data_IF_652721165410
#
_entry.id   IF_652721165410
#
_cell.length_a   1.000
_cell.length_b   1.000
_cell.length_c   1.000
_cell.angle_alpha   90.00
_cell.angle_beta   90.00
_cell.angle_gamma   90.00
#
_symmetry.space_group_name_H-M   'P 1'
#
loop_
_entity.id
_entity.type
_entity.pdbx_description
1 polymer ?
#
# COMPACT_ATOMS: atom_id res chain seq x y z
N UNK A 1 20.84 -29.02 -71.34
CA UNK A 1 19.93 -29.68 -71.18
C UNK A 1 19.33 -29.59 -69.92
N UNK A 2 17.90 -29.00 -69.51
CA UNK A 2 17.06 -29.54 -68.16
C UNK A 2 17.04 -27.85 -67.21
N UNK A 3 16.02 -27.03 -67.92
CA UNK A 3 15.15 -26.46 -67.09
C UNK A 3 14.77 -25.81 -65.59
N UNK A 4 14.96 -24.83 -65.54
CA UNK A 4 15.06 -23.72 -64.14
C UNK A 4 13.15 -23.81 -63.88
N UNK A 5 12.84 -24.77 -62.53
CA UNK A 5 11.77 -24.41 -61.82
C UNK A 5 11.83 -23.26 -60.76
N UNK A 6 11.15 -22.55 -60.71
CA UNK A 6 10.95 -20.90 -59.93
C UNK A 6 10.11 -21.93 -58.78
N UNK A 7 10.47 -21.23 -57.64
CA UNK A 7 9.90 -21.41 -56.37
C UNK A 7 9.78 -20.00 -55.91
N UNK A 8 8.42 -20.11 -55.65
CA UNK A 8 7.82 -18.52 -54.97
C UNK A 8 7.94 -18.72 -53.62
N UNK A 9 8.53 -17.65 -53.18
CA UNK A 9 8.55 -17.31 -51.65
C UNK A 9 6.99 -16.83 -51.08
N UNK A 10 6.82 -17.66 -49.97
CA UNK A 10 5.18 -16.80 -49.44
C UNK A 10 5.65 -15.16 -49.30
N UNK A 11 4.53 -14.29 -48.47
CA UNK A 11 4.71 -12.87 -48.27
C UNK A 11 4.94 -12.82 -47.09
N UNK A 12 5.89 -11.61 -46.84
CA UNK A 12 5.94 -11.15 -45.61
C UNK A 12 4.34 -11.15 -44.64
N UNK A 13 4.33 -11.68 -43.79
CA UNK A 13 3.61 -11.11 -42.52
C UNK A 13 3.87 -9.56 -41.59
N UNK A 14 3.31 -8.90 -42.11
CA UNK A 14 3.47 -7.48 -41.18
C UNK A 14 3.31 -8.01 -39.64
N UNK A 15 4.13 -7.09 -39.03
CA UNK A 15 4.15 -7.52 -37.35
C UNK A 15 3.38 -6.88 -37.01
N UNK A 16 2.33 -6.22 -36.27
CA UNK A 16 2.23 -5.35 -35.40
C UNK A 16 3.01 -4.26 -35.12
N UNK A 17 2.94 -3.02 -35.67
CA UNK A 17 3.65 -2.37 -34.82
C UNK A 17 3.62 -2.21 -33.52
N UNK A 18 4.88 -1.28 -32.73
CA UNK A 18 5.55 -1.47 -31.07
C UNK A 18 4.13 -0.63 -30.36
N UNK A 19 3.22 -1.27 -29.68
CA UNK A 19 3.03 -0.78 -28.30
C UNK A 19 4.02 -0.26 -27.75
N UNK A 20 4.22 1.51 -27.62
CA UNK A 20 5.28 1.65 -26.89
C UNK A 20 4.79 1.27 -25.69
N UNK A 21 5.51 0.81 -24.27
CA UNK A 21 5.37 1.17 -23.14
C UNK A 21 5.45 2.28 -22.38
N UNK A 22 4.24 2.89 -22.26
CA UNK A 22 4.61 3.87 -20.97
C UNK A 22 4.57 3.32 -19.76
N UNK A 23 5.78 3.44 -19.08
CA UNK A 23 5.83 3.78 -18.14
C UNK A 23 4.97 4.62 -17.16
N UNK A 24 4.00 4.52 -16.65
CA UNK A 24 2.90 4.98 -15.89
C UNK A 24 3.32 4.36 -14.81
N UNK A 25 4.46 5.32 -14.06
CA UNK A 25 4.42 4.84 -12.54
C UNK A 25 2.88 5.85 -12.12
N UNK A 26 1.83 4.86 -12.03
CA UNK A 26 0.45 5.19 -11.61
C UNK A 26 0.28 4.96 -9.81
N UNK A 27 0.50 5.79 -9.34
CA UNK A 27 0.37 5.64 -7.82
C UNK A 27 -0.93 5.39 -7.74
N UNK A 28 -1.48 4.47 -7.08
CA UNK A 28 -2.89 3.71 -7.22
C UNK A 28 -3.31 5.31 -6.54
N UNK A 29 -4.68 5.80 -7.16
CA UNK A 29 -5.38 7.02 -6.68
C UNK A 29 -6.54 6.28 -6.28
N UNK A 30 -6.13 6.37 -4.76
CA UNK A 30 -7.13 5.95 -4.10
C UNK A 30 -8.18 7.01 -3.91
N UNK A 31 -8.88 6.98 -5.37
CA UNK A 31 -10.16 7.61 -5.20
C UNK A 31 -11.62 6.57 -4.52
N UNK A 32 -12.07 7.04 -3.70
CA UNK A 32 -13.51 6.33 -2.50
C UNK A 32 -14.63 6.93 -3.82
N UNK A 33 -14.54 5.85 -4.39
CA UNK A 33 -16.02 5.97 -5.02
C UNK A 33 -17.25 6.07 -4.32
N UNK A 34 -18.32 6.98 -4.31
CA UNK A 34 -19.66 6.63 -3.12
C UNK A 34 -20.31 5.47 -3.91
N UNK A 35 -20.44 4.28 -2.71
CA UNK A 35 -21.21 3.95 -2.82
C UNK A 35 -22.51 4.08 -2.17
N UNK A 36 -23.54 4.54 -3.09
CA UNK A 36 -24.92 4.88 -2.59
C UNK A 36 -25.92 3.19 -1.80
N UNK A 37 -26.03 3.80 -0.60
CA UNK A 37 -27.20 3.04 -0.06
C UNK A 37 -27.08 1.86 1.20
N UNK A 38 -26.33 1.69 1.87
CA UNK A 38 -25.98 1.50 3.48
C UNK A 38 -26.09 2.47 4.31
N UNK A 39 -27.02 2.38 5.05
CA UNK A 39 -26.85 3.12 6.29
C UNK A 39 -25.42 2.95 7.34
N UNK A 40 -24.44 3.23 6.70
CA UNK A 40 -23.06 2.56 7.59
C UNK A 40 -22.82 3.94 8.21
N UNK A 41 -22.94 3.55 9.91
CA UNK A 41 -22.33 4.85 11.37
C UNK A 41 -21.02 4.95 10.35
N UNK A 42 -20.32 6.63 10.35
CA UNK A 42 -19.42 6.96 9.80
C UNK A 42 -18.41 6.16 10.57
N UNK A 43 -17.53 6.05 9.90
CA UNK A 43 -15.96 5.33 10.95
C UNK A 43 -15.88 6.40 11.93
N UNK A 44 -15.54 5.73 13.01
CA UNK A 44 -15.10 6.17 14.37
C UNK A 44 -13.53 7.41 13.87
N UNK A 45 -13.27 8.14 14.61
CA UNK A 45 -12.60 9.44 14.12
C UNK A 45 -11.01 8.44 14.89
N UNK A 46 -9.94 9.25 14.25
CA UNK A 46 -8.79 8.97 15.04
C UNK A 46 -8.53 9.87 16.38
N UNK A 47 -7.99 9.19 17.48
CA UNK A 47 -8.16 9.72 18.44
C UNK A 47 -6.42 10.34 18.44
N UNK A 48 -6.13 11.10 18.90
CA UNK A 48 -4.45 11.96 18.71
C UNK A 48 -4.30 12.33 20.23
N UNK A 49 -3.46 12.08 20.77
CA UNK A 49 -2.25 11.42 19.95
C UNK A 49 -2.41 9.50 19.52
N UNK A 50 -1.84 9.27 18.31
CA UNK A 50 -2.25 8.19 18.25
C UNK A 50 -1.44 6.64 18.94
N UNK A 51 -1.85 5.94 18.99
CA UNK A 51 -0.95 4.79 19.74
C UNK A 51 -0.10 4.13 18.39
N UNK A 52 1.06 3.86 18.85
CA UNK A 52 1.58 3.01 17.66
C UNK A 52 0.93 1.79 17.14
N UNK A 53 1.23 1.78 15.87
CA UNK A 53 0.34 0.51 14.97
C UNK A 53 1.57 -0.93 15.42
N UNK A 54 2.66 -1.02 15.86
CA UNK A 54 2.96 -1.99 16.45
C UNK A 54 3.57 -1.83 18.47
N UNK A 55 3.89 -2.83 18.76
CA UNK A 55 4.01 -2.60 20.15
C UNK A 55 5.62 -2.51 20.62
N UNK A 56 6.55 -3.11 19.87
CA UNK A 56 8.24 -3.18 19.96
C UNK A 56 9.04 -2.31 18.79
N UNK A 57 8.89 -1.31 18.07
CA UNK A 57 9.42 -0.83 17.11
C UNK A 57 9.75 0.32 17.40
N UNK A 58 10.86 0.59 16.53
CA UNK A 58 11.67 1.70 16.94
C UNK A 58 12.22 2.44 15.50
N UNK A 59 12.11 4.10 15.33
CA UNK A 59 11.89 4.39 13.97
C UNK A 59 13.06 4.13 13.40
N UNK A 60 13.15 4.04 12.42
CA UNK A 60 14.54 3.93 11.81
C UNK A 60 14.63 4.81 10.59
N UNK A 61 13.63 5.43 9.89
CA UNK A 61 13.72 6.28 8.61
C UNK A 61 12.53 7.10 8.78
N UNK A 62 12.90 8.00 8.91
CA UNK A 62 11.45 9.06 9.43
C UNK A 62 10.63 9.96 8.11
N UNK A 63 9.70 10.55 7.63
CA UNK A 63 9.03 11.08 6.58
C UNK A 63 10.16 12.47 6.06
N UNK A 64 10.08 12.27 5.06
CA UNK A 64 11.15 13.15 3.84
C UNK A 64 10.22 12.80 2.48
N UNK A 65 9.61 14.24 2.33
CA UNK A 65 8.75 14.31 1.00
C UNK A 65 10.30 14.52 -0.29
N UNK A 66 11.08 15.13 0.02
CA UNK A 66 12.20 15.44 -0.91
C UNK A 66 12.99 13.92 -1.38
N UNK A 67 12.89 12.83 -1.02
CA UNK A 67 13.43 11.75 -0.95
C UNK A 67 12.30 10.60 -1.55
N UNK A 68 11.31 11.24 -1.28
CA UNK A 68 9.41 10.72 -1.94
C UNK A 68 9.66 9.58 -1.01
N UNK A 69 10.19 9.83 0.51
CA UNK A 69 9.38 9.00 1.57
C UNK A 69 8.50 9.19 2.44
N UNK A 70 7.27 8.71 1.77
CA UNK A 70 6.20 9.42 2.65
C UNK A 70 5.78 8.47 3.45
N UNK A 71 6.46 7.92 4.61
CA UNK A 71 6.06 7.17 6.30
C UNK A 71 7.37 7.52 6.53
N UNK A 72 6.81 6.70 7.78
CA UNK A 72 8.26 6.36 8.59
C UNK A 72 8.53 4.64 8.65
N UNK A 73 9.47 4.62 8.76
CA UNK A 73 10.20 2.98 8.87
C UNK A 73 10.52 2.96 10.34
N UNK A 74 9.56 1.64 10.82
CA UNK A 74 10.07 0.89 11.99
C UNK A 74 10.24 -0.13 12.54
N UNK A 75 11.69 -0.60 12.72
CA UNK A 75 12.07 -1.40 12.64
C UNK A 75 11.64 -2.47 13.37
N UNK A 76 11.10 -3.99 13.84
CA UNK A 76 10.29 -4.39 13.92
C UNK A 76 10.86 -6.05 14.20
N UNK A 77 10.77 -7.04 14.91
CA UNK A 77 10.83 -8.29 14.40
C UNK A 77 9.34 -8.83 13.46
N UNK A 78 9.51 -9.87 12.80
CA UNK A 78 8.83 -10.33 11.77
C UNK A 78 8.23 -11.37 12.80
N UNK A 79 6.19 -11.53 12.47
CA UNK A 79 5.51 -12.28 12.91
C UNK A 79 4.89 -11.11 14.47
N UNK A 80 5.15 -10.11 14.52
CA UNK A 80 4.82 -9.44 15.46
C UNK A 80 3.01 -8.61 15.12
N UNK A 81 2.27 -8.48 15.73
CA UNK A 81 0.31 -7.82 15.33
C UNK A 81 1.21 -6.55 14.75
N UNK A 82 0.62 -6.01 13.62
CA UNK A 82 0.16 -4.75 13.43
C UNK A 82 -1.02 -4.38 13.40
N UNK A 83 -1.21 -3.15 14.06
CA UNK A 83 -2.63 -2.89 14.51
C UNK A 83 -3.41 -1.29 13.92
N UNK A 84 -4.11 -1.37 13.85
CA UNK A 84 -4.75 -0.21 13.08
C UNK A 84 -4.74 1.23 14.11
N UNK A 85 -4.87 1.68 14.16
CA UNK A 85 -3.97 3.75 14.55
C UNK A 85 -6.03 4.02 14.77
N UNK A 86 -6.58 3.57 14.21
CA UNK A 86 -7.79 4.69 14.94
C UNK A 86 -8.87 3.26 14.24
N UNK A 87 -9.86 3.59 14.49
CA UNK A 87 -11.15 2.86 13.63
C UNK A 87 -11.76 3.18 12.47
N UNK A 88 -12.30 2.72 11.64
CA UNK A 88 -12.64 2.69 10.36
C UNK A 88 -12.79 1.14 8.96
N UNK A 89 -12.48 1.63 7.82
CA UNK A 89 -12.99 0.66 6.98
C UNK A 89 -11.36 0.61 5.92
N UNK A 90 -11.24 -1.33 5.81
CA UNK A 90 -10.21 -0.89 4.77
C UNK A 90 -10.72 -1.06 3.71
N UNK A 91 -9.63 -0.35 3.18
CA UNK A 91 -10.00 0.09 1.51
C UNK A 91 -8.74 -0.40 0.54
N UNK A 92 -8.07 -0.77 0.91
CA UNK A 92 -6.80 -1.83 0.38
C UNK A 92 -6.37 -2.94 1.21
N UNK A 93 -6.34 -4.20 0.88
CA UNK A 93 -5.74 -5.31 1.12
C UNK A 93 -5.27 -6.41 0.22
N UNK A 94 -3.93 -5.77 -0.65
CA UNK A 94 -3.70 -7.19 -0.96
C UNK A 94 -1.95 -6.79 -1.63
N UNK A 95 -1.33 -7.56 -2.55
CA UNK A 95 -0.05 -7.47 -2.65
C UNK A 95 0.45 -6.05 -3.42
N UNK A 96 1.33 -5.29 -3.15
CA UNK A 96 2.06 -4.06 -4.04
C UNK A 96 3.41 -4.42 -4.65
N UNK A 97 3.29 -3.81 -5.89
CA UNK A 97 5.20 -4.71 -5.98
C UNK A 97 6.12 -4.30 -5.08
N UNK A 98 6.53 -2.59 -4.69
CA UNK A 98 6.98 -2.51 -3.78
C UNK A 98 6.80 -2.49 -2.68
N UNK A 99 5.63 -2.67 -2.06
CA UNK A 99 5.31 -2.80 -0.53
C UNK A 99 4.95 -3.68 0.15
N UNK A 100 5.01 -4.64 -0.96
CA UNK A 100 4.61 -6.38 -0.53
C UNK A 100 3.10 -6.63 0.06
N UNK A 101 2.63 -7.12 1.06
CA UNK A 101 1.54 -7.20 1.56
C UNK A 101 1.27 -6.09 2.24
N UNK A 102 0.23 -5.46 1.69
CA UNK A 102 -0.19 -4.00 1.87
C UNK A 102 -1.45 -3.89 2.41
N UNK A 103 -2.10 -3.02 3.45
CA UNK A 103 -3.05 -2.83 3.95
C UNK A 103 -3.48 -1.22 3.95
N UNK A 104 -4.43 -0.94 3.56
CA UNK A 104 -5.05 0.43 3.90
C UNK A 104 -6.38 0.67 4.82
N UNK A 105 -6.50 1.61 5.72
CA UNK A 105 -7.56 1.89 6.33
C UNK A 105 -8.10 3.37 6.73
N UNK A 106 -8.85 3.63 6.09
CA UNK A 106 -10.05 4.88 5.77
C UNK A 106 -10.32 4.88 7.48
N UNK A 107 -10.45 5.99 7.71
CA UNK A 107 -10.97 6.90 9.01
C UNK A 107 -11.87 7.91 8.45
N UNK A 108 -11.91 8.59 9.29
CA UNK A 108 -13.46 9.52 9.73
C UNK A 108 -12.27 11.07 9.30
N UNK A 109 -12.32 12.02 9.17
CA UNK A 109 -11.83 12.94 8.82
C UNK A 109 -11.22 13.22 7.78
N UNK A 110 -11.18 12.29 6.95
CA UNK A 110 -10.42 12.03 5.78
C UNK A 110 -8.97 11.76 5.44
N UNK A 111 -8.83 10.65 7.13
CA UNK A 111 -7.48 10.04 7.11
C UNK A 111 -7.42 8.80 6.65
N UNK A 112 -6.32 8.40 6.47
CA UNK A 112 -6.06 7.18 5.62
C UNK A 112 -4.15 6.57 5.87
N UNK A 113 -4.69 5.33 6.75
CA UNK A 113 -3.35 4.69 7.09
C UNK A 113 -2.75 3.86 6.29
N UNK A 114 -1.77 3.30 5.93
CA UNK A 114 -1.73 2.38 4.85
C UNK A 114 -0.05 2.08 5.60
N UNK A 115 0.10 0.44 5.67
CA UNK A 115 1.01 -0.61 6.17
C UNK A 115 1.61 -1.34 5.31
N UNK A 116 2.67 -1.23 5.08
CA UNK A 116 3.25 -2.00 4.31
C UNK A 116 4.40 -2.89 4.76
N UNK A 117 5.00 -3.93 3.29
CA UNK A 117 6.14 -5.01 4.14
C UNK A 117 5.40 -5.95 5.08
N UNK A 118 4.38 -6.22 5.26
CA UNK A 118 3.62 -7.13 5.70
C UNK A 118 3.82 -8.61 5.12
N UNK A 119 4.35 -9.93 6.25
CA UNK A 119 3.73 -11.35 6.43
C UNK A 119 2.66 -11.70 5.43
N UNK A 120 1.56 -11.04 5.93
CA UNK A 120 0.58 -11.06 5.63
C UNK A 120 -0.98 -10.28 6.54
N UNK A 121 -1.91 -10.41 5.65
CA UNK A 121 -2.98 -9.65 5.92
C UNK A 121 -4.25 -10.29 6.71
N UNK A 122 -4.48 -9.55 7.79
CA UNK A 122 -5.63 -9.66 8.45
C UNK A 122 -7.17 -9.88 8.51
N UNK A 123 -7.32 -8.82 7.71
CA UNK A 123 -8.29 -8.03 7.31
C UNK A 123 -8.12 -7.90 5.47
N UNK A 124 -9.75 -8.10 5.18
CA UNK A 124 -9.54 -8.02 3.45
C UNK A 124 -10.52 -7.02 3.06
N UNK A 125 -10.40 -6.43 2.21
CA UNK A 125 -10.97 -5.21 1.66
C UNK A 125 -12.94 -5.16 1.86
N UNK A 126 -13.10 -4.13 2.55
CA UNK A 126 -14.58 -3.49 2.90
C UNK A 126 -14.33 -4.14 4.64
N UNK A 127 -13.33 -4.69 5.27
CA UNK A 127 -13.61 -5.08 6.74
C UNK A 127 -13.72 -4.02 7.60
N UNK A 128 -14.73 -3.58 8.43
CA UNK A 128 -14.44 -2.94 9.73
C UNK A 128 -13.53 -2.65 10.85
N UNK A 129 -12.34 -2.55 11.03
CA UNK A 129 -11.78 -2.20 11.94
C UNK A 129 -11.87 -1.09 13.04
N UNK A 130 -11.14 -1.71 14.04
CA UNK A 130 -11.58 -0.96 15.30
C UNK A 130 -9.88 -0.52 15.86
N UNK A 131 -10.10 0.48 16.82
CA UNK A 131 -8.45 1.08 17.29
C UNK A 131 -7.49 -0.04 18.09
N UNK A 132 -6.43 0.07 17.10
CA UNK A 132 -5.73 -0.94 17.97
C UNK A 132 -6.09 -2.93 17.89
N UNK A 133 -6.91 -2.68 16.71
CA UNK A 133 -7.48 -4.22 16.26
C UNK A 133 -6.51 -4.34 15.56
N UNK A 134 -5.77 -6.00 15.32
CA UNK A 134 -4.74 -6.55 14.65
C UNK A 134 -5.17 -6.52 13.29
N UNK A 135 -4.38 -5.91 12.01
CA UNK A 135 -4.85 -5.87 10.96
C UNK A 135 -3.64 -6.30 9.67
N UNK A 136 -2.84 -6.79 10.30
CA UNK A 136 -1.90 -7.55 9.34
C UNK A 136 -1.03 -8.13 10.32
N UNK A 137 0.33 -8.73 10.27
CA UNK A 137 1.72 -9.59 10.88
C UNK A 137 2.68 -8.97 9.92
N UNK A 138 3.62 -8.52 10.47
CA UNK A 138 4.70 -8.11 10.53
C UNK A 138 5.60 -8.64 9.60
N UNK A 139 6.29 -7.97 8.71
CA UNK A 139 7.22 -9.14 7.94
C UNK A 139 8.49 -8.21 7.00
N UNK A 140 8.73 -8.79 5.54
CA UNK A 140 9.88 -8.21 4.94
C UNK A 140 9.50 -8.51 3.73
N UNK A 141 8.38 -8.16 2.90
CA UNK A 141 8.23 -8.38 1.57
C UNK A 141 7.99 -7.14 0.78
N UNK A 142 7.97 -7.30 -0.23
CA UNK A 142 7.89 -6.34 -1.33
C UNK A 142 9.22 -5.82 -2.02
N UNK A 143 9.71 -5.42 -3.10
CA UNK A 143 10.96 -5.29 -3.99
C UNK A 143 11.71 -4.37 -3.41
N UNK A 144 11.18 -3.28 -2.00
CA UNK A 144 12.24 -2.08 -2.08
C UNK A 144 11.93 -2.79 -0.26
N UNK A 145 12.91 -3.55 0.40
CA UNK A 145 13.01 -3.87 1.97
C UNK A 145 14.43 -4.22 2.06
N UNK A 146 15.18 -3.93 3.31
CA UNK A 146 16.26 -4.13 3.63
C UNK A 146 16.61 -4.81 4.93
N UNK A 147 15.09 -5.17 5.35
CA UNK A 147 15.18 -6.35 6.56
C UNK A 147 13.62 -5.94 7.29
N UNK A 148 13.20 -7.00 8.27
CA UNK A 148 12.24 -6.88 8.92
C UNK A 148 11.82 -5.35 9.30
N UNK A 149 10.53 -5.18 8.76
CA UNK A 149 10.11 -3.35 9.17
C UNK A 149 8.71 -3.25 8.73
N UNK A 150 8.19 -2.52 9.55
CA UNK A 150 7.00 -1.71 9.31
C UNK A 150 7.07 -0.17 8.53
N UNK A 151 6.72 -0.41 7.05
CA UNK A 151 6.72 0.90 6.52
C UNK A 151 5.22 1.37 6.81
N UNK A 152 4.91 2.89 8.05
CA UNK A 152 3.53 2.84 7.85
C UNK A 152 3.56 4.77 7.35
N UNK A 153 2.46 5.02 6.48
CA UNK A 153 2.01 6.58 5.93
C UNK A 153 0.90 6.16 7.05
N UNK A 154 0.59 7.92 7.02
CA UNK A 154 -0.63 8.66 7.39
C UNK A 154 -1.47 9.98 6.13
N UNK A 155 -1.87 9.80 5.80
CA UNK A 155 -2.42 10.87 4.78
C UNK A 155 -3.71 11.59 5.07
N UNK A 156 -3.56 12.74 4.95
CA UNK A 156 -4.99 13.33 5.14
C UNK A 156 -5.74 14.47 3.88
N UNK A 157 -6.53 13.94 3.57
CA UNK A 157 -7.61 14.62 2.47
C UNK A 157 -6.56 14.54 1.29
N UNK A 158 -5.75 13.05 0.77
CA UNK A 158 -4.47 12.89 -0.14
C UNK A 158 -3.20 13.25 -0.06
N UNK A 159 -2.89 14.17 0.95
CA UNK A 159 -1.91 15.12 1.35
C UNK A 159 -1.25 14.01 2.54
N UNK A 160 -0.19 13.35 2.46
CA UNK A 160 0.99 12.48 3.14
C UNK A 160 1.37 13.45 4.18
N UNK A 161 1.40 13.05 5.46
CA UNK A 161 1.37 13.57 7.02
C UNK A 161 2.80 13.38 7.45
N UNK A 162 3.28 13.63 8.28
CA UNK A 162 4.92 13.08 8.69
C UNK A 162 4.66 12.51 10.33
N UNK A 163 4.14 11.18 10.24
CA UNK A 163 3.55 10.03 11.18
C UNK A 163 4.14 10.11 12.81
N UNK A 164 5.14 10.76 12.84
CA UNK A 164 6.22 11.32 14.34
C UNK A 164 5.11 12.17 14.72
N UNK A 165 4.52 13.66 14.05
CA UNK A 165 3.83 14.38 14.68
C UNK A 165 2.79 14.14 15.26
N UNK A 166 2.73 12.74 14.62
CA UNK A 166 1.12 12.29 15.48
C UNK A 166 0.95 11.15 16.43
N UNK A 167 1.96 10.36 16.31
CA UNK A 167 1.97 9.00 17.27
C UNK A 167 2.96 9.78 18.39
N UNK A 168 2.42 9.06 19.65
CA UNK A 168 2.98 9.16 21.10
C UNK A 168 3.59 8.04 21.24
N UNK A 169 5.05 8.30 21.62
CA UNK A 169 5.47 7.11 22.06
C UNK A 169 6.83 6.30 21.52
N UNK A 170 7.00 6.67 20.10
CA UNK A 170 7.80 6.83 19.21
C UNK A 170 9.57 7.16 19.45
#
# INVERSE_FOLDING_TARGET
>A
GAVATGDAGPPASEGPSGASARNAHQQPAFAPSPRSGATASAPGGLSFPLSPPVANGFPTRGFDVATGHYGIDVAVSEGDYVRSVGDGYVVWADWAQDGGYTIAVQHAGGYLSVYKHNKRLLKQLGDRVTAQEPVAVTGNTGAVTTGPHLHFELWQNGLAQGPDAYIAGW
#
